data_IF_120438787640
#
_entry.id   IF_120438787640
#
_cell.length_a   1.000
_cell.length_b   1.000
_cell.length_c   1.000
_cell.angle_alpha   90.00
_cell.angle_beta   90.00
_cell.angle_gamma   90.00
#
_symmetry.space_group_name_H-M   'P 1'
#
loop_
_entity.id
_entity.type
_entity.pdbx_description
1 polymer ?
#
# COMPACT_ATOMS: atom_id res chain seq x y z
N UNK A 1 -25.02 -18.79 17.92
CA UNK A 1 -25.41 -17.44 16.86
C UNK A 1 -24.23 -17.82 15.95
N UNK A 2 -25.29 -17.48 14.41
CA UNK A 2 -23.96 -17.84 13.14
C UNK A 2 -24.02 -16.52 13.22
N UNK A 3 -22.31 -16.33 13.17
CA UNK A 3 -22.17 -14.67 12.28
C UNK A 3 -21.25 -15.45 10.95
N UNK A 4 -21.47 -14.31 10.28
CA UNK A 4 -21.04 -14.71 8.61
C UNK A 4 -20.27 -13.29 8.46
N UNK A 5 -19.46 -13.29 7.82
CA UNK A 5 -18.33 -12.37 7.21
C UNK A 5 -18.43 -12.32 5.46
N UNK A 6 -18.64 -10.96 5.03
CA UNK A 6 -19.00 -10.53 3.71
C UNK A 6 -18.76 -9.69 3.29
N UNK A 7 -17.43 -9.50 2.10
CA UNK A 7 -16.76 -8.85 1.88
C UNK A 7 -17.02 -7.72 1.06
N UNK A 8 -16.86 -6.19 1.07
CA UNK A 8 -17.54 -5.63 0.07
C UNK A 8 -16.35 -5.27 -0.65
N UNK A 9 -16.45 -6.09 -1.91
CA UNK A 9 -15.50 -5.56 -2.79
C UNK A 9 -15.36 -4.90 -3.85
N UNK A 10 -14.79 -3.79 -4.30
CA UNK A 10 -14.31 -3.29 -5.01
C UNK A 10 -13.54 -3.18 -6.44
N UNK A 11 -14.18 -2.67 -7.55
CA UNK A 11 -13.24 -2.87 -8.67
C UNK A 11 -12.41 -1.65 -9.16
N UNK A 12 -11.34 -1.94 -9.72
CA UNK A 12 -9.99 -0.96 -9.78
C UNK A 12 -10.56 -0.64 -11.17
N UNK A 13 -10.00 0.74 -11.44
CA UNK A 13 -10.24 1.45 -12.80
C UNK A 13 -9.65 1.04 -13.93
N UNK A 14 -9.45 1.44 -14.96
CA UNK A 14 -8.57 1.15 -15.82
C UNK A 14 -7.24 0.93 -16.12
N UNK A 15 -6.51 -0.03 -15.65
CA UNK A 15 -4.89 -0.23 -15.24
C UNK A 15 -4.50 0.45 -16.36
N UNK A 16 -3.80 1.89 -15.88
CA UNK A 16 -2.83 2.54 -16.73
C UNK A 16 -2.14 3.56 -15.86
N UNK A 17 -1.44 3.33 -15.30
CA UNK A 17 -0.32 4.37 -14.87
C UNK A 17 0.69 4.43 -15.63
N UNK A 18 1.76 5.89 -15.01
CA UNK A 18 3.13 6.20 -15.06
C UNK A 18 3.58 5.24 -13.86
N UNK A 19 4.67 4.37 -14.21
CA UNK A 19 5.37 3.83 -13.23
C UNK A 19 6.87 4.68 -13.44
N UNK A 20 7.01 5.63 -14.29
CA UNK A 20 8.13 5.89 -13.89
C UNK A 20 8.62 6.27 -12.61
N UNK A 21 9.33 6.29 -11.94
CA UNK A 21 10.07 6.16 -10.64
C UNK A 21 10.02 5.45 -9.68
N UNK A 22 9.42 4.60 -9.92
CA UNK A 22 8.98 3.82 -9.02
C UNK A 22 10.34 2.95 -8.68
N UNK A 23 10.55 2.56 -7.56
CA UNK A 23 11.65 0.75 -7.32
C UNK A 23 11.75 -0.31 -8.04
N UNK A 24 12.83 -0.63 -7.95
CA UNK A 24 12.50 -2.37 -8.85
C UNK A 24 11.84 -3.13 -7.80
N UNK A 25 11.61 -2.96 -6.88
CA UNK A 25 11.17 -4.49 -5.68
C UNK A 25 10.32 -3.76 -4.95
N UNK A 26 9.01 -3.67 -5.02
CA UNK A 26 7.65 -3.14 -4.75
C UNK A 26 7.22 -3.92 -3.61
N UNK A 27 6.64 -3.90 -2.80
CA UNK A 27 5.92 -4.64 -1.87
C UNK A 27 4.25 -4.30 -1.80
N UNK A 28 3.11 -4.56 -2.46
CA UNK A 28 1.77 -4.63 -2.39
C UNK A 28 1.01 -4.78 -1.58
N UNK A 29 0.62 -3.20 -1.05
CA UNK A 29 -0.36 -3.68 0.04
C UNK A 29 -1.96 -3.18 0.01
N UNK A 30 -2.90 -3.00 0.37
CA UNK A 30 -3.95 -2.47 0.47
C UNK A 30 -4.89 -3.14 1.20
N UNK A 31 -6.08 -2.46 1.72
CA UNK A 31 -7.41 -2.66 1.99
C UNK A 31 -8.02 -4.02 1.57
N UNK A 32 -8.83 -4.67 2.92
CA UNK A 32 -9.54 -6.00 2.08
C UNK A 32 -10.85 -5.82 0.75
N UNK A 33 -10.86 -4.17 0.25
CA UNK A 33 -12.21 -4.30 -0.86
C UNK A 33 -11.57 -4.31 -1.47
N UNK A 34 -10.18 -4.36 -1.79
CA UNK A 34 -9.61 -4.13 -3.25
C UNK A 34 -8.65 -5.77 -3.19
N UNK A 35 -7.97 -6.19 -2.31
CA UNK A 35 -7.58 -7.23 -2.16
C UNK A 35 -7.87 -8.80 -3.20
N UNK A 36 -8.97 -8.96 -3.36
CA UNK A 36 -9.35 -9.41 -4.68
C UNK A 36 -8.34 -8.92 -6.25
N UNK A 37 -8.16 -7.48 -6.36
CA UNK A 37 -7.80 -7.06 -7.63
C UNK A 37 -6.15 -7.11 -7.57
N UNK A 38 -5.37 -7.20 -6.84
CA UNK A 38 -4.01 -6.82 -5.89
C UNK A 38 -3.14 -7.40 -7.35
N UNK A 39 -3.73 -8.83 -7.75
CA UNK A 39 -3.11 -9.83 -8.92
C UNK A 39 -2.70 -8.93 -10.48
N UNK A 40 -4.21 -8.46 -11.05
CA UNK A 40 -4.08 -7.40 -11.66
C UNK A 40 -2.94 -6.52 -11.69
N UNK A 41 -2.70 -5.61 -10.78
CA UNK A 41 -1.69 -4.78 -10.44
C UNK A 41 -0.33 -5.55 -10.52
N UNK A 42 -0.22 -6.75 -9.83
CA UNK A 42 1.32 -7.19 -10.18
C UNK A 42 1.34 -7.36 -11.70
N UNK A 43 0.64 -8.10 -12.41
CA UNK A 43 0.38 -8.51 -13.86
C UNK A 43 1.01 -7.21 -14.58
N UNK A 44 0.18 -6.20 -13.88
CA UNK A 44 0.75 -4.97 -15.20
C UNK A 44 2.47 -4.19 -14.34
N UNK A 45 2.32 -4.06 -13.05
CA UNK A 45 4.18 -4.04 -12.61
C UNK A 45 5.21 -4.58 -13.78
N UNK A 46 4.56 -6.20 -13.56
CA UNK A 46 5.86 -7.30 -14.36
C UNK A 46 5.64 -6.70 -15.85
N UNK A 47 4.76 -6.61 -15.90
CA UNK A 47 5.50 -6.08 -17.92
C UNK A 47 5.90 -4.71 -17.94
N UNK A 48 6.24 -4.00 -17.26
CA UNK A 48 7.37 -2.97 -16.87
C UNK A 48 8.40 -3.35 -16.32
N UNK A 49 8.60 -4.31 -16.04
CA UNK A 49 9.98 -4.97 -15.27
C UNK A 49 10.17 -4.29 -13.90
N UNK A 50 8.95 -4.63 -13.02
CA UNK A 50 9.13 -3.95 -11.77
C UNK A 50 8.30 -5.47 -11.08
N UNK A 51 9.37 -5.64 -10.02
CA UNK A 51 9.35 -6.91 -9.17
C UNK A 51 8.10 -6.52 -8.35
N UNK A 52 7.33 -7.57 -8.27
CA UNK A 52 6.08 -6.88 -7.30
C UNK A 52 5.76 -8.27 -6.32
N UNK A 53 5.95 -8.01 -4.85
CA UNK A 53 5.52 -8.68 -3.88
C UNK A 53 3.93 -8.26 -3.33
N UNK A 54 2.99 -9.29 -3.64
CA UNK A 54 2.31 -9.68 -2.70
C UNK A 54 2.36 -9.59 -1.24
N UNK A 55 1.95 -8.19 -0.97
CA UNK A 55 1.95 -8.66 1.12
C UNK A 55 0.77 -8.58 1.58
N UNK A 56 -0.27 -8.33 0.58
CA UNK A 56 -1.64 -8.24 1.30
C UNK A 56 -2.21 -7.49 1.91
N UNK A 57 -3.54 -7.60 2.55
CA UNK A 57 -4.02 -6.83 3.89
C UNK A 57 -3.32 -5.85 4.89
N UNK A 58 -3.47 -4.19 4.93
CA UNK A 58 -2.91 -3.84 6.17
C UNK A 58 -4.71 -3.30 6.34
N UNK A 59 -4.54 -2.98 7.37
CA UNK A 59 -5.66 -2.59 8.80
C UNK A 59 -4.86 -1.29 9.42
N UNK A 60 -6.05 -0.57 9.99
CA UNK A 60 -5.76 1.31 10.67
C UNK A 60 -4.89 0.65 11.73
N UNK A 61 -4.82 -0.19 12.19
CA UNK A 61 -3.67 -0.38 13.52
C UNK A 61 -2.87 -1.34 13.35
N UNK A 62 -2.86 -2.57 11.98
CA UNK A 62 -2.00 -3.16 11.50
C UNK A 62 -1.54 -3.39 10.34
N UNK A 63 0.01 -2.81 9.97
CA UNK A 63 1.13 -3.41 9.00
C UNK A 63 1.39 -4.51 8.93
N UNK A 64 1.11 -5.28 9.39
CA UNK A 64 1.62 -6.47 9.86
C UNK A 64 2.37 -7.72 8.39
N UNK A 65 1.12 -7.15 7.69
CA UNK A 65 1.71 -7.39 6.17
C UNK A 65 2.86 -7.02 5.40
N UNK A 66 2.78 -5.42 5.56
CA UNK A 66 3.86 -4.87 5.05
C UNK A 66 5.27 -5.06 6.13
N UNK A 67 5.10 -5.33 7.03
CA UNK A 67 6.66 -5.22 8.28
C UNK A 67 6.90 -6.71 7.71
N UNK A 68 5.71 -7.94 7.78
CA UNK A 68 6.80 -9.70 6.98
C UNK A 68 7.80 -9.16 5.90
N UNK A 69 7.28 -8.09 5.01
CA UNK A 69 7.81 -8.24 4.07
C UNK A 69 9.09 -7.17 3.29
N UNK A 70 9.61 -6.12 4.42
CA UNK A 70 10.02 -4.80 4.77
C UNK A 70 11.42 -5.23 4.41
N UNK A 71 11.85 -6.30 4.26
CA UNK A 71 13.59 -7.02 4.27
C UNK A 71 13.24 -7.26 2.60
N UNK A 72 12.70 -7.31 1.72
CA UNK A 72 12.26 -8.34 0.63
C UNK A 72 11.91 -7.01 -0.57
N UNK A 73 12.02 -5.87 0.16
CA UNK A 73 11.70 -4.99 -0.91
C UNK A 73 12.14 -3.35 -0.88
N UNK A 74 12.04 -2.44 -1.50
CA UNK A 74 12.48 -1.68 -1.42
C UNK A 74 12.07 -0.05 -1.14
N UNK A 75 10.49 0.00 -1.28
CA UNK A 75 9.40 0.42 -1.19
C UNK A 75 7.77 -0.29 -1.24
N UNK A 76 6.99 0.26 -0.77
CA UNK A 76 5.92 -0.31 -0.63
C UNK A 76 4.89 0.55 -1.99
N UNK A 77 3.83 -0.17 -2.39
CA UNK A 77 2.73 0.73 -3.17
C UNK A 77 1.46 0.16 -2.38
N UNK A 78 0.91 1.18 -1.99
CA UNK A 78 -0.77 1.20 -1.34
C UNK A 78 -1.36 1.55 -2.15
N UNK A 79 -2.20 0.70 -2.43
CA UNK A 79 -3.63 0.78 -3.31
C UNK A 79 -4.71 1.11 -2.50
N UNK A 80 -5.40 2.39 -2.21
CA UNK A 80 -6.43 2.63 -1.80
C UNK A 80 -6.81 4.23 -2.08
N UNK A 81 -7.60 5.02 -1.27
CA UNK A 81 -7.97 6.46 -1.50
C UNK A 81 -7.64 7.34 -0.22
N UNK A 82 -7.48 6.61 0.99
CA UNK A 82 -7.53 7.56 2.30
C UNK A 82 -5.38 7.43 2.08
N UNK A 83 -4.68 8.45 3.44
CA UNK A 83 -3.61 8.36 3.92
C UNK A 83 -2.80 7.54 5.12
N UNK A 84 -4.30 7.43 5.93
CA UNK A 84 -4.02 6.28 7.65
C UNK A 84 -3.53 5.58 7.06
N UNK A 85 -3.62 4.60 6.57
CA UNK A 85 -2.70 3.23 5.94
C UNK A 85 -1.45 3.28 5.40
N UNK A 86 -0.92 4.01 4.70
CA UNK A 86 0.18 4.23 3.61
C UNK A 86 1.19 4.89 5.05
N UNK A 87 0.87 5.78 5.86
CA UNK A 87 1.33 6.92 6.75
C UNK A 87 1.90 5.11 7.82
N UNK A 88 0.64 4.12 8.17
CA UNK A 88 1.27 3.40 9.19
C UNK A 88 2.24 2.02 8.86
N UNK A 89 1.86 1.67 7.42
CA UNK A 89 2.70 1.41 6.94
C UNK A 89 4.40 1.90 6.62
N UNK A 90 4.78 3.22 6.75
CA UNK A 90 6.24 3.95 6.31
C UNK A 90 6.73 4.09 8.22
N UNK A 91 5.21 4.34 9.05
CA UNK A 91 5.94 4.37 10.36
C UNK A 91 6.69 2.78 10.94
N UNK A 92 5.78 2.22 10.40
CA UNK A 92 5.94 0.85 10.84
C UNK A 92 7.50 -0.09 10.19
N UNK A 93 7.05 0.39 8.57
CA UNK A 93 8.50 -0.89 8.07
C UNK A 93 9.77 0.18 8.01
N UNK A 94 9.52 1.81 8.12
CA UNK A 94 10.61 2.67 7.37
C UNK A 94 10.76 2.48 6.48
N UNK A 95 10.16 2.31 5.27
CA UNK A 95 10.01 1.90 4.28
C UNK A 95 9.44 3.30 3.20
N UNK A 96 10.03 3.81 1.74
CA UNK A 96 9.07 4.79 1.26
C UNK A 96 8.07 4.16 0.84
N UNK A 97 6.74 4.48 0.84
CA UNK A 97 5.22 4.66 0.67
C UNK A 97 4.75 4.72 -0.75
N UNK A 98 4.30 4.69 -1.72
CA UNK A 98 3.56 5.35 -3.07
C UNK A 98 1.87 4.53 -2.80
N UNK A 99 1.40 5.72 -3.12
CA UNK A 99 -0.79 5.70 -3.09
C UNK A 99 -0.64 5.45 -4.48
N UNK A 100 -1.45 4.13 -4.88
CA UNK A 100 -2.11 4.45 -5.89
C UNK A 100 -3.14 4.45 -5.80
N UNK A 101 -4.39 5.68 -6.34
CA UNK A 101 -5.88 5.79 -5.78
C UNK A 101 -6.28 4.79 -6.69
N UNK A 102 -7.21 4.19 -6.20
CA UNK A 102 -7.72 2.65 -7.50
C UNK A 102 -8.64 3.16 -8.60
N UNK A 103 -9.52 4.16 -8.56
CA UNK A 103 -10.29 4.70 -9.53
C UNK A 103 -9.20 5.42 -10.91
N UNK A 104 -8.49 6.74 -10.26
CA UNK A 104 -8.18 7.23 -11.28
C UNK A 104 -6.27 6.91 -11.81
N UNK A 105 -5.96 6.07 -11.16
CA UNK A 105 -4.84 5.26 -11.13
C UNK A 105 -3.40 6.33 -11.08
N UNK A 106 -4.03 7.58 -10.66
CA UNK A 106 -3.22 8.42 -10.08
C UNK A 106 -2.11 7.85 -8.85
N UNK A 107 -0.39 7.42 -9.14
CA UNK A 107 0.27 7.57 -8.55
C UNK A 107 1.22 8.50 -7.94
N UNK A 108 1.23 8.82 -5.99
CA UNK A 108 1.81 9.72 -5.72
C UNK A 108 3.02 9.04 -4.74
N UNK A 109 4.00 9.79 -4.30
CA UNK A 109 5.13 9.44 -3.54
C UNK A 109 4.50 9.76 -1.95
N UNK A 110 4.30 9.46 -1.46
CA UNK A 110 3.90 9.56 0.61
C UNK A 110 5.34 10.66 1.14
N UNK A 111 4.37 11.99 1.31
CA UNK A 111 5.49 12.45 1.74
C UNK A 111 6.11 12.36 2.79
N UNK A 112 7.40 12.50 3.47
CA UNK A 112 8.30 11.99 4.12
C UNK A 112 7.52 13.09 5.36
N UNK A 113 7.15 14.32 5.14
CA UNK A 113 6.87 15.89 6.57
C UNK A 113 5.66 15.18 7.30
N UNK A 114 4.86 14.36 6.67
CA UNK A 114 3.40 14.28 7.03
C UNK A 114 3.87 12.88 7.69
N UNK A 115 4.74 11.79 7.95
CA UNK A 115 5.25 10.54 8.39
C UNK A 115 5.45 11.15 9.48
N UNK A 116 6.68 12.36 9.35
CA UNK A 116 7.45 13.01 10.33
C UNK A 116 7.08 13.87 11.47
N UNK A 117 5.54 14.33 11.20
CA UNK A 117 5.04 14.96 12.12
C UNK A 117 3.92 14.16 12.77
N UNK A 118 3.48 12.91 12.80
CA UNK A 118 2.90 12.04 13.14
C UNK A 118 3.73 11.18 13.70
N UNK A 119 5.18 11.08 13.23
CA UNK A 119 6.33 10.56 14.27
C UNK A 119 6.14 11.19 15.34
N UNK A 120 6.59 12.14 15.66
CA UNK A 120 6.75 13.26 16.45
C UNK A 120 6.31 13.51 17.55
N UNK A 121 4.29 13.92 16.82
CA UNK A 121 3.65 13.98 17.67
C UNK A 121 3.35 12.51 18.65
N UNK A 122 3.46 11.59 18.36
CA UNK A 122 3.60 10.11 18.98
C UNK A 122 4.31 10.04 19.73
N UNK A 123 5.60 10.73 19.65
CA UNK A 123 6.76 10.72 20.81
C UNK A 123 6.30 11.68 21.97
N UNK A 124 5.68 12.40 21.59
CA UNK A 124 5.81 13.31 22.37
C UNK A 124 4.11 13.58 23.18
N UNK A 125 3.67 11.90 23.19
CA UNK A 125 2.10 11.51 23.70
C UNK A 125 2.67 10.20 25.13
N UNK A 126 4.11 9.86 24.81
CA UNK A 126 5.15 9.16 25.80
C UNK A 126 5.96 10.03 26.43
#
# INVERSE_FOLDING_TARGET
>A
MKTYHIEAKSLLGKIDFDASGLPKKLGIVTTIQYLHEMKKIVDYLWKKEIKAVVCGQVLGCDAGAGVRHKGDVDAFLYIGTGEFHPIGVALQTGKPVFVLHPESMNIRKLSSDDVEKIKKKKKGML
#
